data_IF_913871962862
#
_entry.id   IF_913871962862
#
_cell.length_a   1.000
_cell.length_b   1.000
_cell.length_c   1.000
_cell.angle_alpha   90.00
_cell.angle_beta   90.00
_cell.angle_gamma   90.00
#
_symmetry.space_group_name_H-M   'P 1'
#
loop_
_entity.id
_entity.type
_entity.pdbx_description
1 polymer ?
#
# COMPACT_ATOMS: atom_id res chain seq x y z
N UNK A 1 -9.02 25.14 11.07
CA UNK A 1 -7.35 24.76 10.88
C UNK A 1 -7.27 24.35 12.46
N UNK A 2 -7.80 25.26 13.50
CA UNK A 2 -7.48 25.39 14.83
C UNK A 2 -7.82 24.48 15.97
N UNK A 3 -8.90 23.81 15.64
CA UNK A 3 -9.77 22.70 15.83
C UNK A 3 -8.84 21.35 16.33
N UNK A 4 -8.26 21.12 14.69
CA UNK A 4 -7.66 19.90 14.55
C UNK A 4 -6.31 19.57 14.96
N UNK A 5 -5.56 21.53 15.73
CA UNK A 5 -4.03 21.49 16.30
C UNK A 5 -4.57 20.90 17.77
N UNK A 6 -5.61 21.88 18.07
CA UNK A 6 -5.86 21.68 19.45
C UNK A 6 -6.19 19.37 19.66
N UNK A 7 -6.85 19.66 18.92
CA UNK A 7 -7.62 17.79 19.19
C UNK A 7 -5.80 17.11 18.86
N UNK A 8 -4.90 17.01 18.22
CA UNK A 8 -3.38 16.62 18.05
C UNK A 8 -2.68 17.13 19.35
N UNK A 9 -2.90 18.20 20.08
CA UNK A 9 -1.89 18.80 21.01
C UNK A 9 -2.74 17.62 22.25
N UNK A 10 -4.40 17.37 22.73
CA UNK A 10 -5.08 16.33 23.29
C UNK A 10 -4.13 15.12 22.99
N UNK A 11 -3.96 14.52 22.06
CA UNK A 11 -3.11 13.23 21.34
C UNK A 11 -2.21 13.45 22.00
N UNK A 12 -1.58 14.19 21.89
CA UNK A 12 0.12 14.12 21.80
C UNK A 12 0.14 14.21 23.80
N UNK A 13 -0.69 14.73 24.41
CA UNK A 13 -0.47 14.74 25.65
C UNK A 13 -1.09 13.39 26.31
N UNK A 14 -2.28 12.71 25.78
CA UNK A 14 -2.01 11.42 26.12
C UNK A 14 -1.44 10.20 25.72
N UNK A 15 -0.49 10.15 24.39
CA UNK A 15 0.07 9.31 23.75
C UNK A 15 1.65 9.50 24.31
N UNK A 16 2.36 10.46 24.38
CA UNK A 16 3.28 11.05 25.42
C UNK A 16 3.75 12.14 26.55
N UNK A 17 2.82 11.91 27.35
CA UNK A 17 2.55 12.37 28.49
C UNK A 17 3.91 13.07 29.24
N UNK A 18 4.86 12.78 29.13
CA UNK A 18 5.85 13.60 29.46
C UNK A 18 6.45 15.11 28.58
N UNK A 19 5.73 15.42 27.43
CA UNK A 19 6.31 15.91 26.84
C UNK A 19 5.12 17.67 26.34
N UNK A 20 5.36 18.61 26.82
CA UNK A 20 4.33 20.08 26.40
C UNK A 20 4.58 19.75 24.52
N UNK A 21 2.81 20.56 24.78
CA UNK A 21 2.20 19.91 23.36
C UNK A 21 2.70 21.17 22.56
N UNK A 22 3.14 22.52 23.03
CA UNK A 22 3.18 23.92 22.49
C UNK A 22 4.64 23.47 21.98
N UNK A 23 5.31 23.12 22.77
CA UNK A 23 7.38 22.72 22.15
C UNK A 23 7.11 21.40 21.08
N UNK A 24 6.31 20.88 21.08
CA UNK A 24 5.97 19.70 19.82
C UNK A 24 5.60 20.14 18.54
N UNK A 25 5.33 21.34 18.53
CA UNK A 25 5.51 21.59 17.04
C UNK A 25 6.18 22.62 16.65
N UNK A 26 7.18 23.53 17.07
CA UNK A 26 8.02 24.29 16.93
C UNK A 26 9.32 24.13 16.71
N UNK A 27 9.76 23.13 17.95
CA UNK A 27 11.14 22.86 17.84
C UNK A 27 11.71 21.37 18.08
N UNK A 28 10.85 20.38 17.36
CA UNK A 28 10.66 18.77 17.47
C UNK A 28 11.38 18.20 16.27
N UNK A 29 11.83 17.67 16.38
CA UNK A 29 12.73 16.50 15.66
C UNK A 29 11.79 15.00 15.36
N UNK A 30 10.53 15.88 14.15
CA UNK A 30 9.42 14.54 13.80
C UNK A 30 10.24 13.27 13.92
N UNK A 31 11.19 13.30 12.59
CA UNK A 31 12.24 12.17 12.40
C UNK A 31 11.85 11.38 13.82
N UNK A 32 12.65 11.83 14.59
CA UNK A 32 12.87 11.35 15.94
C UNK A 32 11.65 10.64 16.62
N UNK A 33 10.40 11.80 16.68
CA UNK A 33 9.15 11.27 17.60
C UNK A 33 8.22 10.07 16.81
N UNK A 34 8.57 10.00 15.29
CA UNK A 34 8.07 8.91 14.63
C UNK A 34 8.83 7.76 14.72
N UNK A 35 10.12 7.23 14.68
CA UNK A 35 10.74 6.45 15.02
C UNK A 35 11.07 6.03 16.39
N UNK A 36 10.45 6.56 17.63
CA UNK A 36 10.21 6.31 19.07
C UNK A 36 8.53 5.72 19.19
N UNK A 37 8.31 6.62 18.53
CA UNK A 37 6.49 6.01 18.65
C UNK A 37 6.29 4.50 18.09
N UNK A 38 7.64 3.85 16.86
CA UNK A 38 7.38 2.78 16.47
C UNK A 38 7.89 1.56 17.15
N UNK A 39 8.99 2.49 17.69
CA UNK A 39 9.75 1.57 18.37
C UNK A 39 9.56 1.20 19.43
N UNK A 40 8.70 2.12 20.36
CA UNK A 40 7.93 1.58 21.31
C UNK A 40 6.27 0.82 21.20
N UNK A 41 5.87 1.24 20.30
CA UNK A 41 4.61 -0.07 19.94
C UNK A 41 5.20 -1.53 19.49
N UNK A 42 6.39 -1.39 19.21
CA UNK A 42 7.25 -3.20 18.91
C UNK A 42 7.40 -3.40 20.03
N UNK A 43 8.12 -3.32 21.11
CA UNK A 43 8.36 -3.70 22.30
C UNK A 43 7.17 -3.85 23.44
N UNK A 44 6.33 -3.42 22.93
CA UNK A 44 4.70 -3.26 23.45
C UNK A 44 3.84 -4.44 23.08
N UNK A 45 3.78 -4.67 21.35
CA UNK A 45 3.09 -5.80 21.18
C UNK A 45 4.02 -6.27 19.76
N UNK A 46 4.33 -8.09 20.56
CA UNK A 46 5.16 -9.21 19.67
C UNK A 46 3.79 -9.38 18.13
N UNK A 47 3.57 -8.44 17.69
CA UNK A 47 1.97 -9.01 16.81
C UNK A 47 2.37 -8.56 15.40
N UNK A 48 3.71 -8.01 15.32
CA UNK A 48 3.68 -7.64 13.24
C UNK A 48 5.22 -8.80 13.08
N UNK A 49 4.39 -9.88 12.18
CA UNK A 49 5.75 -10.62 12.22
C UNK A 49 6.43 -10.04 10.94
N UNK A 50 6.18 -9.16 10.18
CA UNK A 50 6.81 -8.80 9.13
C UNK A 50 7.32 -7.69 9.26
N UNK A 51 8.60 -7.20 8.71
CA UNK A 51 9.78 -6.88 8.81
C UNK A 51 9.64 -5.00 8.98
N UNK A 52 9.88 -4.03 9.70
CA UNK A 52 10.34 -2.82 9.40
C UNK A 52 10.50 -2.16 10.49
N UNK A 53 11.85 -1.28 10.71
CA UNK A 53 11.34 0.50 11.29
C UNK A 53 10.84 0.51 10.28
N UNK A 54 10.66 2.25 10.37
CA UNK A 54 10.12 3.07 10.15
C UNK A 54 11.21 3.51 8.71
N UNK A 55 10.54 3.10 7.42
CA UNK A 55 11.81 3.37 6.32
C UNK A 55 11.06 4.42 5.81
N UNK A 56 12.60 5.33 5.26
CA UNK A 56 12.60 6.81 4.41
C UNK A 56 12.66 6.52 2.99
N UNK A 57 12.44 7.17 1.90
CA UNK A 57 12.56 6.82 0.52
C UNK A 57 13.29 8.23 0.41
N UNK A 58 14.16 8.54 -0.46
CA UNK A 58 14.28 10.28 -0.55
C UNK A 58 14.18 9.62 -2.56
N UNK A 59 14.11 10.90 -3.15
CA UNK A 59 13.55 10.48 -4.77
C UNK A 59 15.07 10.97 -5.11
N UNK A 60 15.91 10.49 -5.68
CA UNK A 60 16.89 11.41 -7.04
C UNK A 60 16.28 12.51 -7.51
N UNK A 61 16.61 13.83 -7.05
CA UNK A 61 16.42 14.92 -7.85
C UNK A 61 17.81 15.78 -7.98
N UNK A 62 17.42 16.44 -9.09
CA UNK A 62 18.89 17.74 -9.00
C UNK A 62 18.34 18.53 -8.39
N UNK A 63 17.05 19.20 -8.43
CA UNK A 63 17.04 20.23 -7.95
C UNK A 63 15.07 20.14 -7.32
N UNK A 64 14.69 20.88 -6.61
CA UNK A 64 13.45 21.24 -6.31
C UNK A 64 12.51 21.15 -7.61
N UNK A 65 11.35 20.59 -7.02
CA UNK A 65 10.60 20.29 -5.95
C UNK A 65 11.82 18.85 -4.89
N UNK A 66 11.63 18.83 -3.99
CA UNK A 66 12.07 17.11 -3.30
C UNK A 66 11.53 16.46 -2.87
N UNK A 67 11.38 15.14 -3.29
CA UNK A 67 9.98 14.29 -2.98
C UNK A 67 11.02 13.28 -1.89
N UNK A 68 10.46 12.96 -0.81
CA UNK A 68 10.11 12.04 0.20
C UNK A 68 9.32 11.18 0.92
N UNK A 69 9.13 9.51 0.90
CA UNK A 69 8.36 9.06 1.58
C UNK A 69 8.60 8.39 2.64
N UNK A 70 7.57 7.76 3.43
CA UNK A 70 7.65 7.60 4.15
C UNK A 70 7.19 5.74 4.65
N UNK A 71 7.61 4.81 5.17
CA UNK A 71 6.89 3.70 5.18
C UNK A 71 6.69 3.35 6.44
N UNK A 72 5.15 3.24 6.81
CA UNK A 72 5.27 2.55 8.64
C UNK A 72 5.57 0.79 8.58
N UNK A 73 5.98 0.65 9.48
CA UNK A 73 5.74 -0.62 10.04
C UNK A 73 4.35 -0.91 9.72
N UNK A 74 3.66 -2.34 8.89
CA UNK A 74 2.64 -2.66 7.99
C UNK A 74 2.24 -2.04 6.96
N UNK A 75 3.03 -1.40 6.39
CA UNK A 75 3.48 -1.22 4.67
C UNK A 75 2.55 0.70 4.42
N UNK A 76 2.18 1.19 5.48
CA UNK A 76 0.81 2.49 5.10
C UNK A 76 2.75 3.33 4.59
N UNK A 77 2.20 4.20 3.54
CA UNK A 77 3.23 5.00 2.94
C UNK A 77 2.49 6.60 2.65
N UNK A 78 3.13 7.41 3.05
CA UNK A 78 2.70 8.59 3.05
C UNK A 78 4.14 9.57 2.32
N UNK A 79 3.45 10.62 1.31
CA UNK A 79 5.11 11.13 0.86
C UNK A 79 4.42 12.84 1.55
N UNK A 80 5.46 13.73 1.10
CA UNK A 80 5.82 15.10 1.47
C UNK A 80 4.60 15.92 1.05
N UNK A 81 3.57 16.31 1.17
CA UNK A 81 2.56 16.87 0.65
C UNK A 81 2.97 18.24 -0.28
N UNK A 82 3.56 18.80 0.49
CA UNK A 82 4.03 20.34 -0.01
C UNK A 82 5.51 20.01 -0.66
N UNK A 83 5.37 21.43 -1.63
CA UNK A 83 6.64 21.80 -2.42
C UNK A 83 7.76 22.03 -1.53
N UNK A 84 8.70 21.10 -1.27
CA UNK A 84 10.16 21.23 -0.60
C UNK A 84 11.08 21.91 -1.48
N UNK A 85 12.11 22.41 -0.60
CA UNK A 85 13.15 23.66 -1.24
C UNK A 85 14.79 22.27 -1.27
N UNK A 86 14.58 21.62 0.00
CA UNK A 86 15.41 20.41 0.54
C UNK A 86 15.08 19.15 0.45
N UNK A 87 16.00 18.46 0.46
CA UNK A 87 15.61 16.76 0.97
C UNK A 87 15.15 16.96 2.72
N UNK A 88 16.24 17.30 3.55
CA UNK A 88 15.55 17.59 4.85
C UNK A 88 14.36 18.42 4.92
N UNK A 89 13.83 19.07 4.72
CA UNK A 89 12.58 19.49 4.55
C UNK A 89 11.40 18.71 4.05
N UNK A 90 11.62 17.80 2.75
CA UNK A 90 10.61 16.79 1.94
C UNK A 90 10.74 15.49 3.34
N UNK A 91 11.59 15.15 3.94
CA UNK A 91 11.87 14.26 5.02
C UNK A 91 10.91 14.59 5.98
N UNK A 92 11.20 16.01 6.73
CA UNK A 92 10.30 16.50 8.07
C UNK A 92 8.91 16.38 7.28
N UNK A 93 8.34 16.67 6.50
CA UNK A 93 7.13 16.94 6.06
C UNK A 93 6.27 15.71 5.53
N UNK A 94 6.90 14.72 4.72
CA UNK A 94 6.73 13.54 4.88
C UNK A 94 6.42 12.66 6.43
N UNK A 95 7.54 12.94 7.11
CA UNK A 95 7.66 12.50 8.59
C UNK A 95 6.36 13.19 9.49
N UNK A 96 6.19 14.15 9.19
CA UNK A 96 5.07 14.77 9.92
C UNK A 96 3.60 14.01 9.21
N UNK A 97 3.33 14.27 8.16
CA UNK A 97 2.21 13.16 8.07
C UNK A 97 1.83 11.74 8.41
N UNK A 98 3.18 11.12 8.35
CA UNK A 98 3.80 9.34 8.70
C UNK A 98 2.94 9.75 10.42
N UNK A 99 3.49 10.35 11.13
CA UNK A 99 3.36 10.86 12.56
C UNK A 99 1.65 10.96 13.26
N UNK A 100 1.50 12.02 12.41
CA UNK A 100 -0.10 12.83 12.62
C UNK A 100 -0.62 11.09 12.44
N UNK A 101 -0.91 10.29 11.57
CA UNK A 101 -1.62 9.38 10.85
C UNK A 101 -1.63 7.79 12.08
N UNK A 102 -0.10 7.55 12.34
CA UNK A 102 0.00 7.14 13.25
C UNK A 102 -0.90 7.09 14.79
N UNK A 103 -0.54 8.58 15.71
CA UNK A 103 -1.15 8.52 16.50
C UNK A 103 -2.87 8.51 16.37
N UNK A 104 -3.39 9.77 15.43
CA UNK A 104 -4.70 9.45 15.28
C UNK A 104 -5.42 7.65 15.15
N UNK A 105 -4.60 6.53 14.53
CA UNK A 105 -4.63 5.65 14.18
C UNK A 105 -4.57 4.96 15.88
N UNK A 106 -4.30 5.08 16.96
CA UNK A 106 -5.08 4.50 18.40
C UNK A 106 -5.77 5.08 18.86
N UNK A 107 -6.27 5.75 18.75
CA UNK A 107 -7.61 6.56 18.98
C UNK A 107 -8.64 5.64 19.19
N UNK A 108 -9.60 5.30 19.90
CA UNK A 108 -10.99 4.52 19.93
C UNK A 108 -11.82 4.55 18.62
N UNK A 109 -11.98 5.96 18.55
CA UNK A 109 -12.88 6.47 16.88
C UNK A 109 -12.24 6.21 16.36
N UNK A 110 -11.19 6.03 15.75
CA UNK A 110 -10.40 5.22 14.40
C UNK A 110 -10.67 3.60 14.43
N UNK A 111 -11.53 3.14 15.43
CA UNK A 111 -11.75 1.48 15.26
C UNK A 111 -13.28 1.14 14.62
N UNK A 112 -13.29 0.46 13.76
CA UNK A 112 -14.75 0.13 13.09
C UNK A 112 -15.55 -0.36 14.26
N UNK A 113 -16.19 0.59 14.31
CA UNK A 113 -17.81 0.50 14.93
C UNK A 113 -19.25 0.02 14.55
N UNK A 114 -20.52 -0.07 14.93
CA UNK A 114 -21.19 -0.65 14.31
C UNK A 114 -22.04 0.63 13.71
N UNK A 115 -21.72 1.75 14.46
CA UNK A 115 -22.34 2.94 14.09
C UNK A 115 -21.71 3.55 12.94
N UNK A 116 -20.16 3.06 12.41
CA UNK A 116 -19.22 3.36 11.55
C UNK A 116 -19.71 2.52 10.29
N UNK A 117 -20.06 1.53 10.58
CA UNK A 117 -20.97 0.16 9.60
C UNK A 117 -21.76 0.75 9.22
N UNK A 118 -23.00 0.72 9.74
CA UNK A 118 -24.04 1.67 9.40
C UNK A 118 -23.81 2.49 8.39
N UNK A 119 -22.62 3.84 8.88
CA UNK A 119 -22.71 4.92 7.56
C UNK A 119 -21.88 4.57 6.98
N UNK A 120 -21.00 3.94 6.85
CA UNK A 120 -20.47 3.71 5.67
C UNK A 120 -21.09 2.94 4.23
N UNK A 121 -22.38 1.92 4.99
CA UNK A 121 -22.90 1.04 4.19
C UNK A 121 -24.04 2.18 3.70
N UNK A 122 -24.83 2.72 4.06
CA UNK A 122 -25.86 4.07 3.66
C UNK A 122 -25.00 4.96 2.71
N UNK A 123 -23.55 5.19 2.87
CA UNK A 123 -22.92 6.33 1.93
C UNK A 123 -22.35 5.44 0.61
N UNK A 124 -22.03 3.84 1.06
CA UNK A 124 -22.34 3.20 -0.08
C UNK A 124 -23.47 3.11 -1.01
N UNK A 125 -24.32 2.68 -0.09
CA UNK A 125 -25.86 3.00 -1.29
C UNK A 125 -26.01 4.08 -1.85
N UNK A 126 -25.81 5.51 -1.14
CA UNK A 126 -26.50 6.12 -1.77
C UNK A 126 -25.45 6.47 -3.10
N UNK A 127 -24.23 6.43 -2.83
CA UNK A 127 -23.43 6.70 -3.97
C UNK A 127 -23.36 5.70 -5.01
N UNK A 128 -23.42 4.66 -4.84
CA UNK A 128 -23.59 3.84 -6.51
C UNK A 128 -25.41 3.34 -6.79
N UNK A 129 -26.15 4.47 -6.31
CA UNK A 129 -27.25 3.96 -6.27
C UNK A 129 -27.99 2.72 -6.19
N UNK A 130 -27.28 2.06 -5.79
CA UNK A 130 -28.41 0.40 -4.50
C UNK A 130 -29.60 1.03 -3.88
N UNK A 131 -29.71 -0.36 -3.60
CA UNK A 131 -30.73 -0.67 -2.17
C UNK A 131 -30.38 -0.91 -1.17
N UNK A 132 -31.38 -0.47 0.00
CA UNK A 132 -31.11 -1.41 1.58
C UNK A 132 -30.82 -3.35 1.07
N UNK A 133 -31.41 -3.40 0.48
CA UNK A 133 -31.62 -4.83 0.41
C UNK A 133 -30.36 -5.41 -0.76
N UNK A 134 -29.85 -4.76 -1.00
CA UNK A 134 -27.91 -5.07 -1.45
C UNK A 134 -27.02 -5.37 -0.53
N UNK A 135 -27.72 -4.40 0.85
CA UNK A 135 -26.99 -4.85 1.75
C UNK A 135 -26.86 -6.24 2.31
N UNK A 136 -27.64 -6.86 2.53
CA UNK A 136 -28.34 -8.12 3.34
C UNK A 136 -27.52 -9.28 2.20
N UNK A 137 -27.63 -8.66 1.00
CA UNK A 137 -27.31 -9.56 -0.09
C UNK A 137 -25.38 -9.87 0.01
N UNK A 138 -24.76 -10.83 0.44
CA UNK A 138 -23.03 -10.70 0.37
C UNK A 138 -22.65 -11.22 -1.16
N UNK A 139 -23.69 -11.45 -2.11
CA UNK A 139 -23.53 -11.57 -3.34
C UNK A 139 -23.65 -10.08 -4.11
N UNK A 140 -23.97 -9.62 -3.90
CA UNK A 140 -24.06 -7.84 -4.18
C UNK A 140 -22.50 -7.31 -3.94
N UNK A 141 -22.04 -6.23 -4.20
CA UNK A 141 -20.95 -5.29 -3.80
C UNK A 141 -21.12 -4.70 -2.69
N UNK A 142 -21.94 -4.26 -2.02
CA UNK A 142 -22.86 -3.64 -0.88
C UNK A 142 -22.52 -4.67 -0.17
N UNK A 143 -23.36 -5.94 0.15
CA UNK A 143 -23.44 -7.21 0.83
C UNK A 143 -21.84 -7.13 1.23
N UNK A 144 -21.25 -7.48 0.42
CA UNK A 144 -19.62 -7.70 0.13
C UNK A 144 -18.68 -6.96 1.15
N UNK A 145 -19.20 -5.54 1.14
CA UNK A 145 -18.16 -4.35 1.54
C UNK A 145 -19.24 -4.29 3.06
N UNK A 146 -20.24 -4.76 3.23
CA UNK A 146 -21.06 -4.84 4.71
C UNK A 146 -20.38 -6.19 5.64
N UNK A 147 -20.54 -7.18 5.07
CA UNK A 147 -19.76 -8.71 5.48
C UNK A 147 -18.17 -7.73 6.03
N UNK A 148 -17.28 -7.70 5.27
CA UNK A 148 -15.82 -7.12 5.41
C UNK A 148 -15.34 -6.37 6.58
N UNK A 149 -16.53 -4.97 6.61
CA UNK A 149 -16.85 -4.54 7.78
C UNK A 149 -17.08 -5.09 9.14
N UNK A 150 -18.02 -5.79 8.91
CA UNK A 150 -18.35 -7.03 10.35
C UNK A 150 -17.58 -7.61 10.31
N UNK A 151 -16.50 -8.34 9.44
CA UNK A 151 -15.97 -9.31 9.96
C UNK A 151 -14.07 -8.55 10.47
N UNK A 152 -14.35 -7.17 10.37
CA UNK A 152 -12.99 -6.62 10.57
C UNK A 152 -13.79 -5.65 11.94
N UNK A 153 -14.81 -5.71 12.79
CA UNK A 153 -15.17 -5.05 13.77
C UNK A 153 -14.37 -4.70 14.59
N UNK A 154 -13.53 -3.47 15.17
CA UNK A 154 -13.09 -3.36 16.60
C UNK A 154 -11.41 -3.25 16.27
N UNK A 155 -11.17 -3.57 14.91
CA UNK A 155 -9.80 -3.19 14.12
C UNK A 155 -9.78 -2.14 14.02
N UNK A 156 -8.61 -1.37 14.17
CA UNK A 156 -8.07 -0.11 13.79
C UNK A 156 -8.29 0.27 11.86
N UNK A 157 -8.20 1.32 11.60
CA UNK A 157 -8.89 1.78 10.08
C UNK A 157 -7.08 1.46 9.30
N UNK A 158 -6.17 1.57 10.20
CA UNK A 158 -4.79 1.29 9.13
C UNK A 158 -4.80 -0.55 9.12
N UNK A 159 -5.24 -1.10 9.51
CA UNK A 159 -5.63 -2.87 9.81
C UNK A 159 -6.40 -2.93 8.34
N UNK A 160 -7.38 -2.31 8.27
CA UNK A 160 -8.84 -2.72 7.77
C UNK A 160 -8.16 -1.92 5.95
N UNK A 161 -7.47 -0.95 6.23
CA UNK A 161 -7.45 -0.35 4.81
C UNK A 161 -6.08 -1.64 4.33
N UNK A 162 -5.27 -2.32 4.83
CA UNK A 162 -4.42 -3.20 3.99
C UNK A 162 -5.32 -4.49 3.79
N UNK A 163 -6.33 -4.81 4.34
CA UNK A 163 -6.59 -5.54 3.28
C UNK A 163 -7.97 -5.14 2.43
N UNK A 164 -8.35 -3.78 2.20
CA UNK A 164 -8.67 -3.10 0.79
C UNK A 164 -7.29 -2.61 0.17
N UNK A 165 -6.38 -2.41 0.23
CA UNK A 165 -5.07 -2.64 -0.49
C UNK A 165 -4.92 -4.15 -1.26
N UNK A 166 -5.14 -4.96 -0.47
CA UNK A 166 -4.96 -6.51 -0.91
C UNK A 166 -5.91 -6.83 -2.26
N UNK A 167 -7.48 -6.37 -1.80
CA UNK A 167 -8.71 -6.32 -2.47
C UNK A 167 -8.58 -5.44 -3.77
N UNK A 168 -8.07 -4.34 -3.46
CA UNK A 168 -8.17 -2.92 -4.76
C UNK A 168 -6.96 -4.17 -5.84
N UNK A 169 -5.89 -4.34 -4.89
CA UNK A 169 -4.46 -5.33 -6.00
C UNK A 169 -4.90 -6.57 -6.79
N UNK A 170 -6.31 -7.34 -6.19
CA UNK A 170 -6.04 -8.64 -6.78
C UNK A 170 -7.23 -7.92 -7.64
N UNK A 171 -8.04 -7.25 -7.46
CA UNK A 171 -9.06 -6.15 -8.68
C UNK A 171 -8.49 -5.73 -9.52
N UNK A 172 -7.55 -5.02 -9.30
CA UNK A 172 -6.40 -4.76 -10.64
C UNK A 172 -5.67 -5.00 -11.71
N UNK A 173 -5.10 -6.60 -11.16
CA UNK A 173 -4.82 -7.78 -11.48
C UNK A 173 -5.69 -8.29 -12.21
N UNK A 174 -6.56 -8.19 -11.98
CA UNK A 174 -7.70 -9.24 -12.50
C UNK A 174 -7.80 -10.27 -11.41
N UNK A 175 -7.38 -11.34 -10.80
CA UNK A 175 -7.37 -12.32 -9.98
C UNK A 175 -9.09 -12.09 -9.55
N UNK A 176 -9.26 -11.13 -8.66
CA UNK A 176 -10.80 -11.19 -8.28
C UNK A 176 -12.28 -11.66 -9.99
N UNK A 177 -11.57 -11.43 -10.92
CA UNK A 177 -12.30 -11.92 -11.93
C UNK A 177 -12.04 -12.98 -12.52
N UNK A 178 -10.66 -13.71 -12.37
CA UNK A 178 -10.78 -14.92 -12.72
C UNK A 178 -11.32 -16.05 -11.39
N UNK A 179 -11.31 -15.28 -10.04
CA UNK A 179 -12.22 -16.32 -9.25
C UNK A 179 -13.65 -16.10 -9.07
N UNK A 180 -14.30 -15.19 -9.87
CA UNK A 180 -15.55 -15.23 -10.02
C UNK A 180 -15.88 -16.19 -11.02
N UNK A 181 -14.82 -16.47 -12.29
CA UNK A 181 -15.42 -17.35 -13.08
C UNK A 181 -15.10 -18.71 -12.81
N UNK A 182 -14.10 -18.97 -11.76
CA UNK A 182 -14.37 -20.13 -10.71
C UNK A 182 -15.08 -20.75 -10.33
N UNK A 183 -16.06 -19.54 -9.78
CA UNK A 183 -17.66 -19.62 -8.83
C UNK A 183 -17.16 -19.76 -7.44
N UNK A 184 -15.62 -19.01 -7.50
CA UNK A 184 -16.11 -18.76 -6.07
C UNK A 184 -16.67 -17.82 -5.30
N UNK A 185 -17.78 -17.50 -4.06
CA UNK A 185 -18.32 -16.63 -3.76
C UNK A 185 -17.41 -15.60 -3.26
N UNK A 186 -18.13 -14.44 -3.10
CA UNK A 186 -17.18 -13.01 -2.15
C UNK A 186 -16.76 -13.46 -0.93
N UNK A 187 -17.72 -14.04 -0.52
CA UNK A 187 -16.97 -14.86 1.33
C UNK A 187 -16.49 -15.31 1.35
N UNK A 188 -16.08 -16.39 0.53
CA UNK A 188 -14.76 -17.24 0.41
C UNK A 188 -13.61 -16.44 0.11
N UNK A 189 -13.77 -15.94 -0.95
CA UNK A 189 -12.74 -14.80 -0.71
C UNK A 189 -12.29 -13.92 0.08
N UNK A 190 -13.00 -12.78 0.60
CA UNK A 190 -13.12 -12.47 1.92
C UNK A 190 -12.17 -13.01 2.90
N UNK A 191 -12.93 -14.29 3.50
CA UNK A 191 -12.90 -15.03 4.06
C UNK A 191 -10.88 -15.56 4.00
N UNK A 192 -10.42 -16.00 2.68
CA UNK A 192 -9.28 -16.58 2.56
C UNK A 192 -8.50 -15.50 2.50
N UNK A 193 -8.31 -13.86 2.19
CA UNK A 193 -7.51 -13.03 1.89
C UNK A 193 -7.47 -12.22 3.65
N UNK A 194 -8.61 -11.98 4.28
CA UNK A 194 -8.41 -11.74 5.43
C UNK A 194 -7.68 -12.28 6.04
N UNK A 195 -6.82 -13.64 5.87
CA UNK A 195 -5.58 -14.09 6.96
C UNK A 195 -4.40 -13.78 5.95
N UNK A 196 -4.49 -12.90 4.80
CA UNK A 196 -2.75 -12.74 4.71
C UNK A 196 -2.17 -11.35 4.53
N UNK A 197 -1.28 -11.17 4.79
CA UNK A 197 -0.94 -9.95 4.82
C UNK A 197 -0.05 -9.64 3.30
N UNK A 198 -0.21 -8.18 2.68
CA UNK A 198 0.51 -8.08 1.42
C UNK A 198 2.26 -8.14 1.60
N UNK A 199 2.56 -9.01 1.69
CA UNK A 199 3.73 -9.36 1.59
C UNK A 199 4.34 -10.07 0.28
N UNK A 200 6.17 -10.13 0.50
CA UNK A 200 6.72 -10.61 -0.72
C UNK A 200 6.45 -12.12 -1.90
N UNK A 201 5.25 -12.76 -0.91
CA UNK A 201 4.70 -13.85 -1.44
C UNK A 201 3.40 -13.55 -2.14
N UNK A 202 2.90 -12.60 -1.79
CA UNK A 202 1.80 -11.96 -2.19
C UNK A 202 2.14 -10.83 -3.41
N UNK A 203 3.40 -10.26 -3.74
CA UNK A 203 3.59 -9.92 -4.29
C UNK A 203 3.99 -10.67 -5.46
N UNK A 204 4.95 -11.54 -5.50
CA UNK A 204 5.58 -12.25 -6.12
C UNK A 204 4.29 -13.00 -7.27
N UNK A 205 3.12 -13.79 -6.52
CA UNK A 205 2.54 -14.54 -7.09
C UNK A 205 1.57 -13.23 -8.11
N UNK A 206 1.31 -11.65 -7.64
CA UNK A 206 0.76 -10.86 -8.95
C UNK A 206 1.45 -10.57 -9.89
N UNK A 207 2.80 -10.67 -9.60
CA UNK A 207 3.81 -10.29 -10.55
C UNK A 207 4.03 -11.57 -11.92
N UNK A 208 3.76 -12.73 -11.36
CA UNK A 208 3.48 -13.81 -12.19
C UNK A 208 2.43 -13.86 -13.19
N UNK A 209 1.06 -13.27 -12.55
CA UNK A 209 0.15 -12.84 -13.11
C UNK A 209 0.11 -11.79 -14.22
N UNK A 210 0.98 -11.13 -13.91
CA UNK A 210 1.62 -9.83 -14.97
C UNK A 210 2.21 -10.37 -16.02
N UNK A 211 2.95 -11.32 -15.49
CA UNK A 211 4.02 -11.94 -16.56
C UNK A 211 3.61 -12.72 -17.29
N UNK A 212 2.66 -13.48 -17.22
CA UNK A 212 1.58 -14.35 -17.92
C UNK A 212 0.71 -13.39 -18.89
N UNK A 213 0.14 -12.52 -18.23
CA UNK A 213 -0.17 -10.86 -19.16
C UNK A 213 0.41 -10.71 -20.43
N UNK A 214 1.71 -10.21 -19.98
CA UNK A 214 2.68 -10.20 -21.11
C UNK A 214 3.22 -10.92 -22.53
N UNK A 215 3.11 -12.00 -21.92
CA UNK A 215 3.17 -13.58 -23.07
C UNK A 215 1.87 -13.50 -24.01
N UNK A 216 0.37 -13.01 -24.16
CA UNK A 216 -0.93 -12.86 -24.67
C UNK A 216 -0.56 -11.30 -25.30
N UNK A 217 -0.22 -10.29 -24.79
CA UNK A 217 0.03 -8.96 -24.80
C UNK A 217 1.25 -8.29 -24.76
N UNK A 218 2.80 -8.45 -25.45
CA UNK A 218 3.68 -7.71 -25.39
C UNK A 218 3.55 -6.20 -25.06
N UNK A 219 4.61 -5.79 -23.79
CA UNK A 219 4.44 -4.40 -23.24
C UNK A 219 3.62 -3.81 -22.46
N UNK A 220 2.37 -4.60 -22.08
CA UNK A 220 1.69 -4.52 -21.38
C UNK A 220 2.26 -4.10 -19.99
N UNK A 221 3.11 -4.79 -18.83
CA UNK A 221 3.79 -4.55 -17.93
C UNK A 221 4.30 -3.26 -17.82
N UNK A 222 4.98 -3.19 -18.99
CA UNK A 222 5.77 -1.54 -18.98
C UNK A 222 4.94 -0.97 -19.38
N UNK A 223 3.91 -0.59 -20.33
CA UNK A 223 2.59 0.06 -20.19
C UNK A 223 1.77 0.57 -18.66
N UNK A 224 1.48 -0.40 -18.06
CA UNK A 224 0.97 -0.72 -16.77
C UNK A 224 1.82 0.31 -15.86
N UNK A 225 3.14 0.22 -15.86
CA UNK A 225 4.18 0.10 -14.77
C UNK A 225 4.16 2.07 -15.42
N UNK A 226 4.13 2.38 -15.91
CA UNK A 226 4.25 3.89 -16.65
C UNK A 226 2.92 4.70 -15.58
N UNK A 227 1.76 3.58 -16.24
CA UNK A 227 0.56 4.18 -15.85
C UNK A 227 0.91 4.45 -13.95
N UNK A 228 0.80 3.36 -13.16
CA UNK A 228 1.35 3.06 -11.90
C UNK A 228 1.91 4.44 -11.41
N UNK A 229 3.07 4.68 -12.07
CA UNK A 229 3.83 5.61 -11.46
C UNK A 229 3.58 7.65 -11.80
N UNK A 230 2.71 7.28 -12.62
CA UNK A 230 2.03 8.47 -12.99
C UNK A 230 0.88 8.80 -11.88
N UNK A 231 -0.31 7.89 -11.61
CA UNK A 231 -0.84 7.77 -10.45
C UNK A 231 -0.48 7.79 -8.89
N UNK A 232 0.75 7.62 -8.88
CA UNK A 232 1.26 7.59 -7.43
C UNK A 232 1.66 9.18 -7.14
N UNK A 233 2.81 9.61 -8.49
CA UNK A 233 2.53 11.38 -7.95
C UNK A 233 1.72 11.74 -7.86
N UNK A 234 0.39 11.94 -8.55
CA UNK A 234 -1.06 12.37 -8.28
C UNK A 234 -1.72 12.15 -6.83
N UNK A 235 -1.27 10.93 -7.03
CA UNK A 235 -1.97 10.71 -5.55
C UNK A 235 -1.24 11.06 -4.04
N UNK A 236 0.40 11.67 -4.12
CA UNK A 236 1.12 12.39 -3.56
C UNK A 236 0.96 13.42 -3.35
N UNK A 237 1.06 14.21 -4.73
CA UNK A 237 0.22 15.71 -4.83
C UNK A 237 -1.18 15.50 -4.17
N UNK A 238 -1.86 15.14 -4.06
CA UNK A 238 -3.61 14.57 -3.32
C UNK A 238 -3.08 14.54 -2.27
N UNK A 239 -1.85 14.47 -1.23
CA UNK A 239 -1.88 14.04 0.22
C UNK A 239 -2.40 12.62 0.70
N UNK A 240 -2.70 11.37 -0.29
CA UNK A 240 -3.40 10.56 -0.05
C UNK A 240 -2.35 9.43 0.57
N UNK A 241 -2.76 8.29 0.81
CA UNK A 241 -2.36 7.25 1.50
C UNK A 241 -1.60 6.11 0.04
N UNK A 242 -0.40 6.28 -0.10
CA UNK A 242 0.33 5.79 -1.20
C UNK A 242 0.93 4.33 -1.24
N UNK A 243 0.50 3.48 -0.36
CA UNK A 243 1.07 2.21 -0.48
C UNK A 243 0.45 1.12 -1.45
N UNK A 244 -1.04 1.52 -1.78
CA UNK A 244 -1.59 1.13 -2.99
C UNK A 244 -0.54 1.25 -4.09
N UNK A 245 -0.14 2.18 -4.64
CA UNK A 245 0.29 2.85 -5.56
C UNK A 245 1.43 2.48 -5.85
N UNK A 246 2.20 2.58 -4.26
CA UNK A 246 3.44 1.84 -4.69
C UNK A 246 3.92 0.07 -4.63
N UNK A 247 2.74 -0.46 -4.40
CA UNK A 247 2.49 -1.89 -4.58
C UNK A 247 2.23 -2.06 -5.87
N UNK A 248 1.58 -1.53 -6.84
CA UNK A 248 1.67 -1.81 -8.17
C UNK A 248 3.03 -1.39 -8.64
N UNK A 249 3.72 -0.48 -8.35
CA UNK A 249 4.89 -0.33 -8.88
C UNK A 249 5.67 -1.18 -8.66
N UNK A 250 5.55 -1.92 -7.67
CA UNK A 250 6.96 -2.70 -7.07
C UNK A 250 6.04 -3.91 -7.44
N UNK A 251 5.17 -4.90 -7.79
CA UNK A 251 4.55 -5.83 -8.39
C UNK A 251 5.19 -5.66 -9.85
N UNK A 252 4.56 -4.75 -10.62
CA UNK A 252 5.46 -4.84 -12.22
C UNK A 252 6.83 -4.61 -12.38
N UNK A 253 7.63 -3.94 -11.08
CA UNK A 253 9.04 -3.74 -11.51
C UNK A 253 9.35 -5.22 -11.06
N UNK A 254 8.93 -5.91 -10.18
CA UNK A 254 9.10 -7.35 -9.79
C UNK A 254 8.74 -8.49 -10.85
N UNK A 255 7.78 -7.69 -11.66
CA UNK A 255 7.16 -8.82 -12.82
C UNK A 255 8.79 -8.57 -14.19
N UNK A 256 8.90 -7.01 -14.27
CA UNK A 256 9.75 -6.70 -15.24
C UNK A 256 11.31 -7.64 -15.31
N UNK A 257 11.57 -7.26 -13.63
CA UNK A 257 13.02 -7.87 -13.60
C UNK A 257 12.85 -9.38 -13.57
N UNK A 258 11.99 -10.05 -13.49
CA UNK A 258 12.09 -11.50 -14.01
C UNK A 258 11.88 -11.83 -15.18
N UNK A 259 11.09 -10.94 -16.13
CA UNK A 259 11.62 -11.13 -17.60
C UNK A 259 12.48 -10.35 -17.89
N UNK A 260 13.17 -9.57 -18.17
CA UNK A 260 14.81 -9.46 -18.39
C UNK A 260 15.50 -10.54 -17.92
N UNK A 261 15.39 -11.22 -16.65
CA UNK A 261 16.66 -12.31 -16.35
C UNK A 261 16.23 -13.06 -17.00
N UNK A 262 14.67 -13.60 -17.28
CA UNK A 262 14.79 -15.15 -18.75
C UNK A 262 15.15 -14.40 -19.76
N UNK A 263 15.16 -13.79 -20.58
CA UNK A 263 15.79 -13.08 -21.52
C UNK A 263 16.69 -13.15 -21.68
N UNK A 264 18.07 -13.25 -20.65
CA UNK A 264 19.27 -13.34 -20.40
C UNK A 264 19.66 -14.34 -20.54
N UNK A 265 19.04 -15.45 -20.05
CA UNK A 265 19.11 -16.47 -19.97
C UNK A 265 18.64 -17.76 -20.93
N UNK A 266 18.12 -16.78 -21.80
CA UNK A 266 17.63 -17.33 -23.76
C UNK A 266 18.23 -16.83 -24.35
N UNK A 267 18.80 -16.29 -24.29
CA UNK A 267 19.94 -15.72 -25.18
C UNK A 267 21.26 -16.85 -25.74
N UNK A 268 20.66 -17.51 -26.70
CA UNK A 268 21.80 -18.64 -27.41
C UNK A 268 23.22 -18.29 -27.33
N UNK A 269 23.88 -18.87 -26.42
CA UNK A 269 25.34 -19.20 -26.67
C UNK A 269 26.39 -19.48 -27.78
N UNK A 270 26.48 -19.09 -28.44
CA UNK A 270 27.42 -18.85 -29.92
C UNK A 270 27.51 -20.03 -30.40
N UNK A 271 26.54 -20.27 -30.97
CA UNK A 271 26.66 -20.75 -32.87
C UNK A 271 28.08 -20.30 -33.51
N UNK A 272 28.98 -20.51 -32.81
CA UNK A 272 30.57 -20.33 -33.30
C UNK A 272 31.51 -21.24 -32.25
N UNK A 273 31.46 -22.41 -32.53
CA UNK A 273 32.42 -23.47 -32.76
C UNK A 273 31.40 -25.25 -33.00
N UNK A 274 31.43 -25.59 -34.10
CA UNK A 274 32.14 -25.80 -35.48
C UNK A 274 31.55 -27.00 -36.15
N UNK A 275 32.13 -26.50 -37.11
CA UNK A 275 31.70 -26.78 -38.77
C UNK A 275 32.89 -26.55 -39.43
N UNK A 276 33.97 -26.57 -38.31
CA UNK A 276 35.36 -26.80 -39.22
C UNK A 276 36.42 -28.04 -38.90
N UNK A 277 35.28 -29.27 -38.63
CA UNK A 277 35.79 -30.22 -38.91
C UNK A 277 35.42 -31.42 -39.72
N UNK A 278 34.62 -30.93 -40.73
CA UNK A 278 34.58 -32.10 -42.35
C UNK A 278 35.29 -31.30 -43.44
N UNK A 279 36.32 -31.12 -43.56
CA UNK A 279 37.13 -31.66 -44.76
C UNK A 279 38.82 -31.96 -44.15
N UNK A 280 38.73 -32.97 -44.53
CA UNK A 280 40.09 -33.73 -43.71
C UNK A 280 40.06 -35.51 -44.15
N UNK A 281 39.74 -35.62 -45.14
CA UNK A 281 39.96 -37.05 -45.91
C UNK A 281 39.74 -37.39 -46.92
N UNK A 282 41.02 -37.07 -47.97
CA UNK A 282 41.79 -37.43 -48.87
C UNK A 282 42.78 -36.57 -49.58
#
# INVERSE_FOLDING_TARGET
>A
MDRTLESLKHIITQVLPHRDPDLVFKDLNVVSMLQEFWEGKQQQKAVFPSEGLVVYESLPSPGPPFVSYVTLPGGSCFGNFQCCLSRAEARRDAAKVALINSLFNELPSRRITKEFIIESVQEAIASTSGTINDADDPSTSIGAYHYMLESNMGKTMLEFQELMIVFQLLHWNGSLKALRETKCSRQEVISYYSQYSLDERMRSHMALDWIMKEQDSPGIVSQELQMALRELEEARRGGQELRFYKEKKEILSLALAQLYSDQNTSSPRDDQMSLAALCGYH
#
